data_IF_297909523784
#
_entry.id   IF_297909523784
#
_cell.length_a   1.000
_cell.length_b   1.000
_cell.length_c   1.000
_cell.angle_alpha   90.00
_cell.angle_beta   90.00
_cell.angle_gamma   90.00
#
_symmetry.space_group_name_H-M   'P 1'
#
loop_
_entity.id
_entity.type
_entity.pdbx_description
1 polymer ?
#
# COMPACT_ATOMS: atom_id res chain seq x y z
N UNK A 1 14.82 -41.10 -9.50
CA UNK A 1 15.10 -41.59 -8.10
C UNK A 1 15.55 -40.28 -7.30
N UNK A 2 14.58 -39.42 -6.56
CA UNK A 2 14.83 -38.86 -5.37
C UNK A 2 13.83 -38.67 -4.62
N UNK A 3 14.33 -39.20 -3.87
CA UNK A 3 12.99 -38.63 -2.59
C UNK A 3 13.74 -37.12 -1.55
N UNK A 4 12.38 -36.49 -1.19
CA UNK A 4 12.78 -35.25 -0.87
C UNK A 4 11.37 -35.87 0.41
N UNK A 5 11.55 -35.81 1.97
CA UNK A 5 10.96 -36.04 3.21
C UNK A 5 10.22 -34.71 2.94
N UNK A 6 9.50 -34.16 3.12
CA UNK A 6 8.62 -33.01 3.75
C UNK A 6 7.32 -34.07 4.96
N UNK A 7 7.96 -33.89 5.94
CA UNK A 7 7.43 -34.19 7.01
C UNK A 7 6.09 -33.05 7.66
N UNK A 8 5.12 -33.35 8.23
CA UNK A 8 3.52 -32.70 8.85
C UNK A 8 3.34 -31.26 8.40
N UNK A 9 1.73 -31.26 7.88
CA UNK A 9 0.83 -30.37 9.03
C UNK A 9 -0.10 -31.28 8.17
N UNK A 10 -0.84 -32.14 9.15
CA UNK A 10 -2.37 -32.46 9.08
C UNK A 10 -3.12 -31.78 9.72
N UNK A 11 -4.29 -31.60 9.23
CA UNK A 11 -5.78 -31.23 9.63
C UNK A 11 -6.24 -30.25 10.60
N UNK A 12 -6.79 -29.02 9.75
CA UNK A 12 -7.82 -28.27 10.52
C UNK A 12 -9.06 -28.26 9.70
N UNK A 13 -10.24 -29.29 10.01
CA UNK A 13 -11.53 -29.22 9.11
C UNK A 13 -12.23 -27.91 9.63
N UNK A 14 -13.30 -28.03 8.75
CA UNK A 14 -13.91 -26.77 8.51
C UNK A 14 -15.13 -26.75 9.21
N UNK A 15 -16.27 -26.01 9.59
CA UNK A 15 -17.44 -25.50 9.75
C UNK A 15 -17.75 -24.33 10.89
N UNK A 16 -18.48 -23.42 10.49
CA UNK A 16 -19.75 -22.71 10.23
C UNK A 16 -20.17 -21.88 11.27
N UNK A 17 -20.27 -20.69 10.82
CA UNK A 17 -21.04 -19.82 9.84
C UNK A 17 -22.15 -19.99 10.94
N UNK A 18 -22.72 -18.91 11.97
CA UNK A 18 -24.41 -18.78 11.85
C UNK A 18 -23.40 -16.91 12.00
N UNK A 19 -24.81 -16.05 11.10
CA UNK A 19 -24.81 -14.99 11.26
C UNK A 19 -26.48 -14.69 11.35
N UNK A 20 -26.51 -14.13 12.57
CA UNK A 20 -27.92 -12.86 12.71
C UNK A 20 -28.14 -12.53 14.10
N UNK A 21 -28.11 -11.27 13.86
CA UNK A 21 -29.02 -10.34 15.06
C UNK A 21 -29.02 -8.74 14.51
N UNK A 22 -30.16 -8.58 13.68
CA UNK A 22 -30.51 -7.02 13.67
C UNK A 22 -31.32 -7.07 14.81
N UNK A 23 -30.56 -5.72 15.27
CA UNK A 23 -31.39 -4.19 16.01
C UNK A 23 -31.52 -3.07 15.73
N UNK A 24 -31.96 -2.67 15.50
CA UNK A 24 -32.53 -1.24 15.41
C UNK A 24 -32.46 -0.47 16.10
N UNK A 25 -32.02 0.55 16.20
CA UNK A 25 -32.12 1.35 17.37
C UNK A 25 -31.90 2.94 16.74
N UNK A 26 -32.77 4.21 17.49
CA UNK A 26 -33.09 5.73 16.48
C UNK A 26 -32.50 6.96 17.15
N UNK A 27 -32.36 8.12 16.47
CA UNK A 27 -32.33 9.22 15.92
C UNK A 27 -32.32 9.91 17.38
N UNK A 28 -31.80 11.16 17.68
CA UNK A 28 -32.01 11.71 18.56
C UNK A 28 -32.42 13.74 18.06
N UNK A 29 -33.60 14.10 17.98
CA UNK A 29 -33.56 15.39 17.75
C UNK A 29 -32.54 16.40 17.85
N UNK A 30 -32.34 17.29 16.80
CA UNK A 30 -31.48 18.53 17.44
C UNK A 30 -32.05 19.05 18.49
N UNK A 31 -31.69 20.62 19.12
CA UNK A 31 -32.42 21.86 19.30
C UNK A 31 -32.03 22.82 18.47
N UNK A 32 -32.91 23.46 17.89
CA UNK A 32 -32.87 24.87 17.64
C UNK A 32 -32.82 25.88 18.61
N UNK A 33 -31.83 26.85 18.49
CA UNK A 33 -31.54 28.30 18.98
C UNK A 33 -30.34 28.77 19.35
N UNK A 34 -30.15 29.96 19.23
CA UNK A 34 -31.24 31.47 18.36
C UNK A 34 -30.05 32.51 18.42
N UNK A 35 -30.65 32.96 16.93
CA UNK A 35 -29.70 34.49 17.05
C UNK A 35 -30.07 35.45 17.72
N UNK A 36 -29.04 35.84 17.93
CA UNK A 36 -28.45 37.47 18.40
C UNK A 36 -27.02 37.91 18.14
N UNK A 37 -26.60 38.82 16.82
CA UNK A 37 -26.91 39.85 17.14
C UNK A 37 -26.56 40.76 18.06
N UNK A 38 -25.01 41.70 17.25
CA UNK A 38 -24.19 42.93 18.29
C UNK A 38 -23.34 42.87 16.69
N UNK A 39 -23.18 43.54 15.69
CA UNK A 39 -22.94 45.34 15.61
C UNK A 39 -21.67 45.35 17.11
N UNK A 40 -20.27 45.96 16.26
CA UNK A 40 -19.32 45.98 16.46
C UNK A 40 -17.96 46.15 15.62
N UNK A 41 -17.91 47.96 15.72
CA UNK A 41 -16.74 48.11 15.18
C UNK A 41 -15.46 47.14 14.34
N UNK A 42 -15.28 47.38 13.00
CA UNK A 42 -14.15 47.69 11.61
C UNK A 42 -12.86 48.21 12.34
N UNK A 43 -12.31 48.07 13.29
CA UNK A 43 -10.76 48.03 13.56
C UNK A 43 -9.46 47.49 12.51
N UNK A 44 -9.32 48.63 11.47
CA UNK A 44 -8.04 48.82 10.76
C UNK A 44 -6.79 47.90 11.54
N UNK A 45 -6.94 46.91 11.42
CA UNK A 45 -5.28 46.39 11.62
C UNK A 45 -4.76 46.35 10.77
N UNK A 46 -3.34 47.09 10.58
CA UNK A 46 -2.57 46.44 9.54
C UNK A 46 -1.86 45.46 10.23
N UNK A 47 -1.94 43.97 8.92
CA UNK A 47 -1.38 42.78 8.54
C UNK A 47 -0.18 43.25 8.34
N UNK A 48 0.91 42.68 8.69
CA UNK A 48 2.60 43.14 7.96
C UNK A 48 2.26 41.57 7.32
N UNK A 49 2.81 41.60 5.69
CA UNK A 49 2.68 40.83 4.74
C UNK A 49 3.04 39.28 5.28
N UNK A 50 1.43 38.88 4.64
CA UNK A 50 1.94 37.34 4.42
C UNK A 50 2.99 36.98 3.83
N UNK A 51 4.17 36.51 4.64
CA UNK A 51 4.89 35.59 3.71
C UNK A 51 4.32 34.12 3.58
N UNK A 52 3.92 34.18 2.20
CA UNK A 52 3.37 32.55 1.70
C UNK A 52 4.05 31.41 3.08
N UNK A 53 3.84 31.06 4.56
CA UNK A 53 3.82 29.98 4.82
C UNK A 53 2.72 29.09 4.46
N UNK A 54 2.79 28.81 2.72
CA UNK A 54 2.63 27.31 2.47
C UNK A 54 3.17 26.38 3.03
N UNK A 55 2.82 25.65 4.22
CA UNK A 55 3.18 24.86 5.33
C UNK A 55 3.62 23.92 4.35
N UNK A 56 5.11 23.99 4.38
CA UNK A 56 5.38 22.75 2.94
C UNK A 56 5.78 21.69 4.09
N UNK A 57 5.00 20.37 3.15
CA UNK A 57 4.65 19.30 3.45
C UNK A 57 6.71 19.15 4.17
N UNK A 58 6.89 18.73 5.34
CA UNK A 58 8.75 18.65 5.52
C UNK A 58 9.08 17.51 4.44
N UNK A 59 8.36 16.48 4.32
CA UNK A 59 8.30 15.10 3.79
C UNK A 59 8.31 15.18 2.49
N UNK A 60 8.08 16.40 2.02
CA UNK A 60 8.05 16.41 -0.32
C UNK A 60 9.55 15.72 -0.15
N UNK A 61 9.42 14.79 -1.22
CA UNK A 61 10.54 14.37 -1.93
C UNK A 61 11.18 15.74 -2.91
N UNK A 62 12.64 15.89 -2.59
CA UNK A 62 13.22 16.70 -3.89
C UNK A 62 14.05 16.03 -4.66
N UNK A 63 14.35 15.04 -4.76
CA UNK A 63 15.07 13.98 -5.66
C UNK A 63 15.18 12.94 -5.15
N UNK A 64 15.42 11.71 -6.29
CA UNK A 64 16.18 10.59 -6.00
C UNK A 64 16.88 10.12 -6.90
N UNK A 65 18.04 9.05 -6.15
CA UNK A 65 18.77 8.70 -7.39
C UNK A 65 18.74 6.88 -7.37
N UNK A 66 19.87 6.35 -7.90
CA UNK A 66 19.76 4.57 -8.22
C UNK A 66 19.28 4.07 -6.91
N UNK A 67 19.37 4.88 -5.54
CA UNK A 67 19.14 3.61 -4.86
C UNK A 67 18.82 4.32 -3.39
N UNK A 68 18.87 5.76 -3.61
CA UNK A 68 18.27 6.87 -2.45
C UNK A 68 17.04 7.77 -2.55
N UNK A 69 16.28 8.47 -1.84
CA UNK A 69 15.34 9.44 -1.83
C UNK A 69 15.49 10.46 -0.93
N UNK A 70 16.07 11.90 -1.54
CA UNK A 70 16.12 13.00 -0.70
C UNK A 70 15.14 13.71 -0.41
N UNK A 71 14.77 14.39 0.92
CA UNK A 71 13.34 15.01 0.95
C UNK A 71 13.56 16.27 1.30
N UNK A 72 12.89 17.32 1.23
CA UNK A 72 12.76 18.73 1.77
C UNK A 72 13.55 19.12 2.83
N UNK A 73 13.23 18.22 3.92
CA UNK A 73 13.71 18.30 5.29
C UNK A 73 15.16 17.88 5.66
N UNK A 74 15.77 17.77 4.26
CA UNK A 74 17.77 16.80 4.31
C UNK A 74 17.68 15.55 4.43
N UNK A 75 16.06 14.80 5.27
CA UNK A 75 16.33 13.59 5.17
C UNK A 75 16.58 12.81 4.28
N UNK A 76 16.93 11.04 4.06
CA UNK A 76 17.58 10.88 2.99
C UNK A 76 16.91 9.40 3.80
N UNK A 77 16.40 8.49 2.52
CA UNK A 77 15.87 7.15 2.61
C UNK A 77 16.34 6.03 1.73
N UNK A 78 17.88 5.42 2.62
CA UNK A 78 18.27 3.96 1.56
C UNK A 78 17.68 3.25 1.17
N UNK A 79 18.01 2.62 -0.24
CA UNK A 79 17.11 1.35 -0.70
C UNK A 79 18.38 0.02 -0.94
N UNK A 80 18.05 -0.96 -0.79
CA UNK A 80 18.82 -2.07 -0.77
C UNK A 80 18.30 -2.18 -2.31
N UNK A 81 18.55 -1.59 -3.26
CA UNK A 81 18.20 -1.18 -4.87
C UNK A 81 18.93 -0.83 -5.76
N UNK A 82 18.98 -0.70 -6.78
CA UNK A 82 19.65 0.00 -8.14
C UNK A 82 18.62 0.53 -8.92
N UNK A 83 18.38 1.52 -10.22
CA UNK A 83 17.74 1.72 -10.30
C UNK A 83 16.21 1.93 -10.37
N UNK A 84 16.28 2.68 -9.15
CA UNK A 84 15.19 3.21 -8.47
C UNK A 84 14.41 4.45 -9.15
N UNK A 85 12.81 3.65 -9.45
CA UNK A 85 12.44 4.69 -10.18
C UNK A 85 10.93 4.65 -9.27
N UNK A 86 10.37 6.01 -9.27
CA UNK A 86 9.30 6.70 -8.42
C UNK A 86 8.39 6.33 -9.06
N UNK A 87 7.19 5.54 -8.38
CA UNK A 87 5.63 5.13 -9.18
C UNK A 87 4.38 5.91 -8.84
N UNK A 88 4.54 6.68 -7.37
CA UNK A 88 3.34 7.79 -7.03
C UNK A 88 3.48 7.55 -5.17
N UNK A 89 2.84 8.42 -4.76
CA UNK A 89 2.57 8.63 -3.39
C UNK A 89 1.18 8.31 -2.71
N UNK A 90 1.10 8.00 -2.03
CA UNK A 90 -0.72 8.35 -0.89
C UNK A 90 0.00 9.09 -0.02
N UNK A 91 -1.17 9.61 0.78
CA UNK A 91 -1.44 10.58 1.75
C UNK A 91 -1.97 9.50 2.51
N UNK A 92 -1.66 8.91 3.98
CA UNK A 92 -2.43 7.83 4.86
C UNK A 92 -3.38 9.13 6.36
N UNK A 93 -4.11 8.17 6.75
CA UNK A 93 -4.68 8.78 8.00
C UNK A 93 -3.63 10.16 8.95
N UNK A 94 -3.77 11.07 9.19
CA UNK A 94 -2.74 12.05 9.23
C UNK A 94 -1.73 12.56 8.91
N UNK A 95 -2.71 12.97 7.44
CA UNK A 95 -1.13 13.58 6.73
C UNK A 95 -0.10 12.91 6.33
N UNK A 96 0.33 11.75 6.71
CA UNK A 96 1.71 10.85 6.47
C UNK A 96 1.53 10.77 5.33
N UNK A 97 2.60 10.78 4.29
CA UNK A 97 3.03 10.68 2.65
C UNK A 97 3.70 9.27 3.12
N UNK A 98 3.11 8.15 2.08
CA UNK A 98 4.18 7.03 1.75
C UNK A 98 4.43 7.30 0.62
N UNK A 99 5.49 6.39 0.07
CA UNK A 99 6.28 6.73 -1.35
C UNK A 99 6.19 5.48 -1.78
N UNK A 100 6.29 5.03 -3.07
CA UNK A 100 6.18 3.28 -3.68
C UNK A 100 6.98 3.88 -4.51
N UNK A 101 8.04 3.17 -4.89
CA UNK A 101 9.07 2.66 -5.44
C UNK A 101 8.69 1.46 -6.22
N UNK A 102 9.79 1.48 -7.58
CA UNK A 102 10.17 -0.07 -8.15
C UNK A 102 11.46 0.34 -8.26
N UNK A 103 12.39 -0.73 -8.38
CA UNK A 103 14.11 -0.76 -8.18
C UNK A 103 14.34 -2.66 -8.43
N UNK A 104 15.64 -2.31 -8.63
CA UNK A 104 15.90 -3.71 -9.23
C UNK A 104 16.86 -3.92 -7.51
N UNK A 105 15.99 -4.77 -6.61
CA UNK A 105 16.83 -5.53 -5.60
C UNK A 105 17.82 -6.50 -5.88
N UNK A 106 18.74 -6.17 -4.72
CA UNK A 106 19.66 -7.02 -4.64
C UNK A 106 20.13 -8.30 -4.24
N UNK A 107 18.83 -8.35 -3.56
CA UNK A 107 18.75 -10.09 -2.60
C UNK A 107 17.25 -10.74 -3.78
N UNK A 108 16.78 -10.14 -4.49
CA UNK A 108 16.41 -10.77 -5.47
C UNK A 108 16.87 -10.93 -6.68
N UNK A 109 17.88 -11.24 -6.55
CA UNK A 109 18.90 -11.91 -8.37
C UNK A 109 18.89 -10.82 -9.22
N UNK A 110 18.31 -9.43 -9.03
CA UNK A 110 18.20 -8.22 -9.85
C UNK A 110 16.98 -8.32 -10.10
N UNK A 111 16.05 -9.09 -9.72
CA UNK A 111 14.52 -8.76 -10.21
C UNK A 111 13.98 -7.37 -9.49
N UNK A 112 13.20 -6.72 -10.59
CA UNK A 112 12.32 -5.42 -9.65
C UNK A 112 11.43 -5.85 -8.84
N UNK A 113 11.64 -4.99 -7.65
CA UNK A 113 10.62 -5.25 -6.91
C UNK A 113 9.81 -3.71 -6.66
N UNK A 114 8.95 -3.50 -5.80
CA UNK A 114 8.49 -3.10 -5.66
C UNK A 114 8.35 -2.56 -3.92
N UNK A 115 8.66 -1.30 -3.58
CA UNK A 115 9.44 -0.41 -2.01
C UNK A 115 7.70 0.57 -1.73
N UNK A 116 7.32 0.81 -0.85
CA UNK A 116 6.96 0.92 0.25
C UNK A 116 7.22 2.32 1.45
N UNK A 117 8.02 2.69 1.62
CA UNK A 117 8.48 3.52 2.37
C UNK A 117 7.49 5.07 3.14
N UNK A 118 7.31 5.34 4.08
CA UNK A 118 7.50 6.58 4.83
C UNK A 118 8.35 7.40 5.23
N UNK A 119 9.11 8.17 5.66
CA UNK A 119 10.00 8.92 6.00
C UNK A 119 10.20 8.95 7.40
N UNK A 120 10.86 8.80 8.27
CA UNK A 120 10.66 8.88 9.91
C UNK A 120 10.23 7.05 10.51
N UNK A 121 9.40 6.60 9.28
CA UNK A 121 9.21 4.91 9.96
C UNK A 121 10.30 4.07 9.46
N UNK A 122 11.14 3.86 10.56
CA UNK A 122 12.01 3.00 10.60
C UNK A 122 11.10 1.74 11.26
N UNK A 123 11.41 0.65 10.61
CA UNK A 123 11.07 -0.66 11.04
C UNK A 123 12.09 -0.62 11.75
N UNK A 124 12.08 -1.54 13.22
CA UNK A 124 13.28 -1.91 13.95
C UNK A 124 13.93 -3.18 13.50
N UNK A 125 12.95 -3.31 12.86
CA UNK A 125 13.56 -5.30 11.78
C UNK A 125 14.75 -5.07 10.80
N UNK A 126 14.79 -3.41 10.38
CA UNK A 126 16.22 -3.27 9.68
C UNK A 126 16.10 -3.40 8.19
N UNK A 127 15.02 -4.35 7.75
CA UNK A 127 15.54 -4.49 6.13
C UNK A 127 14.10 -4.09 5.27
N UNK A 128 14.49 -3.05 4.54
CA UNK A 128 13.85 -2.56 3.41
C UNK A 128 13.35 -3.90 2.78
N UNK A 129 11.87 -4.84 2.64
CA UNK A 129 12.52 -5.63 1.84
C UNK A 129 11.22 -5.26 0.52
N UNK A 130 11.98 -5.74 -0.73
CA UNK A 130 11.39 -5.40 -1.90
C UNK A 130 10.21 -6.60 -1.90
N UNK A 131 8.99 -5.85 -2.30
CA UNK A 131 7.73 -6.57 -2.40
C UNK A 131 7.65 -7.08 -4.10
N UNK A 132 6.71 -8.11 -4.41
CA UNK A 132 6.71 -8.39 -6.00
C UNK A 132 5.95 -7.22 -6.73
N UNK A 133 6.69 -7.07 -8.14
CA UNK A 133 5.67 -6.07 -8.84
C UNK A 133 4.80 -6.59 -9.23
N UNK A 134 3.83 -5.89 -9.70
CA UNK A 134 2.43 -5.86 -10.86
C UNK A 134 2.91 -6.40 -11.81
N UNK A 135 2.38 -7.18 -12.78
CA UNK A 135 2.38 -7.83 -13.67
C UNK A 135 2.72 -9.36 -13.82
N UNK A 136 3.22 -9.77 -14.82
CA UNK A 136 3.78 -11.66 -14.28
C UNK A 136 5.41 -11.46 -14.49
N UNK A 137 5.57 -12.72 -13.86
CA UNK A 137 6.79 -13.43 -13.86
C UNK A 137 6.71 -14.78 -14.65
N UNK A 138 7.38 -14.98 -15.68
CA UNK A 138 7.69 -15.78 -16.77
C UNK A 138 8.65 -16.52 -16.72
N UNK A 139 8.24 -17.87 -16.86
CA UNK A 139 9.95 -18.37 -17.37
C UNK A 139 11.40 -18.22 -17.91
N UNK A 140 12.24 -18.58 -18.36
CA UNK A 140 13.32 -18.36 -18.79
C UNK A 140 13.23 -18.28 -20.12
N UNK A 141 11.90 -19.13 -21.15
CA UNK A 141 12.09 -18.84 -22.36
C UNK A 141 10.94 -17.73 -22.37
N UNK A 142 10.27 -17.19 -21.90
CA UNK A 142 9.12 -16.35 -21.74
C UNK A 142 8.18 -17.01 -22.33
N UNK A 143 7.50 -18.39 -21.94
CA UNK A 143 6.11 -19.15 -22.36
C UNK A 143 5.41 -19.41 -21.65
N UNK A 144 6.13 -19.97 -20.21
CA UNK A 144 5.17 -20.27 -19.50
C UNK A 144 5.00 -18.90 -17.69
N UNK A 145 3.79 -19.12 -17.67
CA UNK A 145 3.65 -17.50 -16.61
C UNK A 145 3.72 -18.46 -14.89
N UNK A 146 4.32 -18.27 -13.84
CA UNK A 146 4.36 -18.60 -12.58
C UNK A 146 3.82 -17.91 -11.85
N UNK A 147 3.87 -16.27 -11.80
CA UNK A 147 3.04 -15.30 -10.67
C UNK A 147 2.93 -14.63 -11.72
N UNK A 148 1.33 -14.27 -11.40
CA UNK A 148 1.01 -12.88 -11.62
C UNK A 148 0.43 -12.01 -10.37
N UNK A 149 0.40 -10.67 -10.51
CA UNK A 149 -0.35 -10.05 -9.24
C UNK A 149 -0.92 -8.35 -9.94
N UNK A 150 -1.78 -8.03 -9.67
CA UNK A 150 -2.20 -6.69 -9.86
C UNK A 150 -2.02 -5.47 -8.54
N UNK A 151 -1.76 -5.09 -8.22
CA UNK A 151 -1.62 -3.84 -7.31
C UNK A 151 -1.90 -2.31 -7.04
N UNK A 152 -3.09 -2.56 -6.04
CA UNK A 152 -3.60 -1.06 -5.70
C UNK A 152 -3.37 -0.07 -4.77
N UNK A 153 -3.30 0.89 -5.10
CA UNK A 153 -2.65 1.97 -3.77
C UNK A 153 -3.71 2.85 -3.62
N UNK A 154 -3.90 3.05 -2.17
CA UNK A 154 -4.99 4.38 -1.86
C UNK A 154 -5.76 3.86 -0.47
N UNK A 155 -7.08 4.50 -0.73
CA UNK A 155 -7.82 3.45 -0.07
C UNK A 155 -8.38 2.06 -0.88
N UNK A 156 -7.70 1.08 -0.30
CA UNK A 156 -7.95 -0.12 -0.89
C UNK A 156 -8.82 -0.82 -0.64
N UNK A 157 -9.52 -0.70 1.05
CA UNK A 157 -10.60 -1.28 1.02
C UNK A 157 -11.52 0.09 2.28
N UNK A 158 -12.62 0.24 1.94
CA UNK A 158 -13.11 1.49 2.76
C UNK A 158 -12.66 1.56 4.44
N UNK A 159 -12.45 3.37 3.99
CA UNK A 159 -11.78 3.61 5.39
C UNK A 159 -9.89 3.02 5.29
N UNK A 160 -9.68 2.21 4.82
CA UNK A 160 -8.37 1.51 4.82
C UNK A 160 -7.21 2.15 3.69
N UNK A 161 -6.77 2.63 3.96
CA UNK A 161 -5.73 3.49 3.49
C UNK A 161 -4.23 2.31 3.09
N UNK A 162 -3.70 2.05 2.09
CA UNK A 162 -2.54 1.01 1.75
C UNK A 162 -2.42 0.73 0.37
N UNK A 163 -1.48 -0.50 0.69
CA UNK A 163 -0.78 -0.90 -0.78
C UNK A 163 -1.66 -2.39 -0.71
N UNK A 164 -2.29 -3.34 -1.63
CA UNK A 164 -2.94 -4.67 -1.67
C UNK A 164 -2.45 -5.11 -2.88
N UNK A 165 -1.80 -6.64 -3.21
CA UNK A 165 -1.94 -7.23 -4.31
C UNK A 165 -2.62 -8.13 -4.01
N UNK A 166 -3.13 -8.59 -5.78
CA UNK A 166 -4.16 -9.88 -5.56
C UNK A 166 -3.17 -10.44 -6.17
N UNK A 167 -2.27 -11.58 -6.03
CA UNK A 167 -1.56 -12.58 -6.74
C UNK A 167 -1.88 -13.56 -6.57
N UNK A 168 -1.57 -14.32 -7.47
CA UNK A 168 -1.61 -16.29 -7.95
C UNK A 168 -0.23 -16.46 -8.38
N UNK A 169 0.02 -17.73 -8.04
CA UNK A 169 1.17 -18.35 -8.37
C UNK A 169 1.05 -20.25 -8.48
N UNK A 170 1.81 -20.52 -9.48
CA UNK A 170 1.76 -21.40 -9.95
C UNK A 170 2.49 -22.48 -9.39
N UNK A 171 1.74 -23.28 -8.39
CA UNK A 171 2.62 -24.38 -7.53
C UNK A 171 2.93 -25.67 -8.45
N UNK A 172 4.12 -26.36 -7.46
CA UNK A 172 4.37 -27.43 -8.32
C UNK A 172 3.69 -28.80 -9.05
N UNK A 173 2.50 -28.77 -8.24
CA UNK A 173 1.02 -29.63 -8.35
C UNK A 173 0.66 -29.90 -9.58
N UNK A 174 1.04 -28.33 -10.39
CA UNK A 174 0.01 -26.99 -11.48
C UNK A 174 -0.96 -26.50 -10.92
N UNK A 175 -1.46 -26.59 -10.02
CA UNK A 175 -2.54 -25.86 -9.70
C UNK A 175 -1.93 -24.25 -9.61
N UNK A 176 -3.22 -23.14 -9.47
CA UNK A 176 -3.21 -22.10 -8.80
C UNK A 176 -3.23 -21.65 -7.63
N UNK A 177 -2.23 -21.16 -6.81
CA UNK A 177 -2.40 -20.52 -5.79
C UNK A 177 -2.57 -18.97 -5.68
N UNK A 178 -4.08 -18.91 -5.17
CA UNK A 178 -4.46 -17.29 -4.98
C UNK A 178 -3.85 -16.84 -3.62
N UNK A 179 -3.51 -15.62 -3.60
CA UNK A 179 -3.25 -14.84 -2.60
C UNK A 179 -4.08 -13.48 -2.29
N UNK A 180 -4.15 -12.61 -1.38
CA UNK A 180 -4.83 -11.14 -1.04
C UNK A 180 -3.61 -11.07 -0.10
N UNK A 181 -2.25 -10.14 -0.46
CA UNK A 181 -1.27 -9.25 0.64
C UNK A 181 -2.03 -7.70 0.87
N UNK A 182 -2.39 -7.36 2.09
CA UNK A 182 -2.45 -6.25 2.23
C UNK A 182 -1.14 -5.51 3.25
N UNK A 183 -0.82 -4.48 2.56
CA UNK A 183 0.17 -3.48 3.58
C UNK A 183 -0.66 -1.80 4.04
N UNK A 184 -1.54 -2.14 5.75
CA UNK A 184 -2.08 -1.07 5.77
C UNK A 184 -1.38 0.13 6.30
N UNK A 185 -1.40 1.26 5.87
CA UNK A 185 -0.75 2.60 6.17
C UNK A 185 -1.82 3.36 7.72
N UNK A 186 -1.24 3.76 8.61
CA UNK A 186 -1.60 4.22 9.68
C UNK A 186 -1.45 4.00 10.89
N UNK A 187 -0.91 2.43 11.37
CA UNK A 187 -0.69 1.91 12.27
C UNK A 187 0.77 2.46 12.60
N UNK A 188 1.33 2.52 13.70
CA UNK A 188 2.52 2.85 14.24
C UNK A 188 3.59 1.61 13.72
N UNK A 189 2.76 0.42 13.18
CA UNK A 189 3.40 -1.00 12.72
C UNK A 189 2.79 -0.96 11.35
N UNK A 190 3.28 -1.31 10.30
CA UNK A 190 2.75 -1.39 8.96
C UNK A 190 2.25 -2.82 9.24
N UNK A 191 0.86 -3.61 9.12
CA UNK A 191 0.71 -4.46 9.51
C UNK A 191 0.62 -5.36 8.21
N UNK A 192 1.03 -6.81 8.40
CA UNK A 192 0.91 -7.47 6.85
C UNK A 192 0.03 -8.30 6.77
N UNK A 193 -1.06 -8.09 6.72
CA UNK A 193 -2.43 -9.05 6.48
C UNK A 193 -2.16 -10.33 5.01
N UNK A 194 -2.36 -11.27 5.09
CA UNK A 194 -2.79 -12.53 3.99
C UNK A 194 -4.12 -12.88 3.95
N UNK A 195 -4.90 -13.54 2.86
CA UNK A 195 -5.80 -13.70 2.74
C UNK A 195 -5.62 -14.63 1.81
N UNK A 196 -6.29 -15.79 2.04
CA UNK A 196 -6.39 -16.84 0.90
C UNK A 196 -7.16 -16.60 -0.38
N UNK A 197 -7.23 -16.41 -1.55
CA UNK A 197 -7.70 -16.17 -2.60
C UNK A 197 -7.78 -14.98 -2.94
N UNK A 198 -8.66 -14.81 -3.60
CA UNK A 198 -8.79 -13.12 -4.20
C UNK A 198 -10.41 -12.32 -3.45
N UNK A 199 -10.40 -12.63 -1.97
CA UNK A 199 -11.70 -11.71 -1.08
C UNK A 199 -11.59 -10.56 -1.51
N UNK A 200 -12.63 -9.89 -1.95
CA UNK A 200 -12.66 -8.34 -1.75
C UNK A 200 -12.19 -7.85 -3.14
N UNK A 201 -11.61 -8.38 -3.91
CA UNK A 201 -11.17 -8.11 -5.15
C UNK A 201 -11.97 -7.31 -5.66
N UNK A 202 -13.28 -7.25 -6.05
CA UNK A 202 -14.44 -6.55 -6.69
C UNK A 202 -15.03 -5.39 -6.10
N UNK A 203 -14.37 -5.51 -4.75
CA UNK A 203 -14.94 -3.75 -3.83
C UNK A 203 -13.31 -2.85 -4.07
N UNK A 204 -12.11 -3.54 -4.14
CA UNK A 204 -11.18 -2.48 -4.56
C UNK A 204 -11.19 -1.79 -5.79
N UNK A 205 -11.73 -3.06 -6.60
CA UNK A 205 -11.78 -2.51 -8.12
C UNK A 205 -13.16 -1.17 -8.12
N UNK A 206 -14.07 -1.49 -7.75
CA UNK A 206 -15.12 -0.07 -7.48
C UNK A 206 -14.66 0.94 -6.77
N UNK A 207 -13.44 1.02 -5.85
CA UNK A 207 -13.12 2.22 -5.49
C UNK A 207 -12.05 2.07 -6.43
N UNK A 208 -11.61 1.89 -7.11
CA UNK A 208 -10.33 2.49 -8.01
C UNK A 208 -11.14 3.17 -9.65
N UNK A 209 -12.55 2.48 -9.67
CA UNK A 209 -13.52 3.31 -10.35
C UNK A 209 -14.08 4.42 -10.14
N UNK A 210 -13.61 4.77 -8.55
CA UNK A 210 -14.18 5.79 -7.97
C UNK A 210 -12.94 7.09 -7.87
N UNK A 211 -11.80 6.45 -8.30
CA UNK A 211 -10.92 7.25 -8.10
C UNK A 211 -10.27 7.25 -6.44
N UNK A 212 -10.97 6.11 -5.52
CA UNK A 212 -10.39 6.61 -4.73
C UNK A 212 -9.19 5.63 -3.87
N UNK A 213 -8.38 4.56 -4.95
CA UNK A 213 -7.32 3.67 -5.43
C UNK A 213 -7.13 3.70 -6.72
N UNK A 214 -5.63 3.71 -6.80
CA UNK A 214 -4.83 3.62 -8.52
C UNK A 214 -4.37 2.11 -8.43
N UNK A 215 -4.84 1.35 -9.63
CA UNK A 215 -3.92 0.38 -10.07
C UNK A 215 -2.46 0.25 -10.21
N UNK A 216 -1.72 0.01 -9.95
CA UNK A 216 -0.46 0.34 -10.29
C UNK A 216 0.36 -0.61 -11.33
N UNK A 217 0.83 0.18 -12.86
CA UNK A 217 0.88 -0.12 -14.32
C UNK A 217 1.96 -1.93 -13.87
N UNK A 218 1.60 -3.02 -14.21
CA UNK A 218 2.16 -4.04 -14.01
C UNK A 218 3.27 -3.85 -15.20
N UNK A 219 4.51 -4.85 -14.73
CA UNK A 219 5.60 -5.01 -15.96
C UNK A 219 5.57 -6.36 -15.70
N UNK A 220 5.45 -7.03 -17.12
CA UNK A 220 6.04 -8.27 -17.02
C UNK A 220 7.99 -8.86 -16.82
N UNK A 221 7.98 -9.79 -16.02
CA UNK A 221 9.30 -10.07 -15.59
C UNK A 221 9.92 -11.48 -16.03
N UNK A 222 10.93 -11.83 -16.46
CA UNK A 222 11.79 -13.24 -16.62
C UNK A 222 12.40 -13.39 -16.37
N UNK A 223 12.18 -14.66 -15.60
CA UNK A 223 13.44 -15.37 -14.92
C UNK A 223 14.70 -15.95 -15.18
N UNK A 224 15.78 -15.09 -14.61
CA UNK A 224 17.09 -15.81 -14.98
C UNK A 224 16.95 -17.64 -14.96
N UNK A 225 17.78 -17.89 -16.21
CA UNK A 225 18.27 -19.22 -15.99
C UNK A 225 19.09 -19.49 -14.43
#
# INVERSE_FOLDING_TARGET
MREFILKHCSSIVWSTLVLTLACTAPFPLMPKLGSSGLSGTALLAYLPGGEDQQTRNPWQMVANDSSSIFFATGDTLHFPATDLHYMGKVVAQLGREWYIFSGRDSSRRNMRSLFVQSPGYFSSAGIMHGWEMPGRLLDHDGREVYYEAEVFTGEVFPDTMGVVWYDRSLMPDGQWRMNTRLLQFGRPETDTLVFFGHPRKSITQSLAFQGKCQLLKGEDQVMKP
#
